data_IF_519613554815
#
_entry.id   IF_519613554815
#
_cell.length_a   1.000
_cell.length_b   1.000
_cell.length_c   1.000
_cell.angle_alpha   90.00
_cell.angle_beta   90.00
_cell.angle_gamma   90.00
#
_symmetry.space_group_name_H-M   'P 1'
#
loop_
_entity.id
_entity.type
_entity.pdbx_description
1 polymer ?
#
# COMPACT_ATOMS: atom_id res chain seq x y z
N UNK A 1 1.79 -5.60 27.20
CA UNK A 1 1.67 -5.05 25.67
C UNK A 1 1.22 -6.41 24.97
N UNK A 2 1.73 -7.59 25.38
CA UNK A 2 1.27 -8.52 25.49
C UNK A 2 -0.40 -8.52 24.54
N UNK A 3 -0.91 -7.82 25.55
CA UNK A 3 -2.65 -8.28 25.63
C UNK A 3 -3.33 -7.04 24.43
N UNK A 4 -2.52 -6.35 24.44
CA UNK A 4 -2.68 -5.22 22.67
C UNK A 4 -2.29 -6.03 21.62
N UNK A 5 -1.04 -6.73 21.38
CA UNK A 5 -0.39 -7.36 20.87
C UNK A 5 -1.38 -8.64 20.28
N UNK A 6 -1.66 -9.63 21.07
CA UNK A 6 -2.22 -10.25 20.68
C UNK A 6 -4.07 -10.43 20.93
N UNK A 7 -4.77 -9.41 21.65
CA UNK A 7 -5.92 -9.53 21.37
C UNK A 7 -7.17 -8.32 20.97
N UNK A 8 -6.09 -6.92 20.30
CA UNK A 8 -6.66 -6.20 19.72
C UNK A 8 -6.94 -6.15 18.67
N UNK A 9 -8.10 -5.38 18.31
CA UNK A 9 -8.68 -5.26 16.62
C UNK A 9 -7.83 -5.15 15.72
N UNK A 10 -7.10 -4.11 15.33
CA UNK A 10 -5.88 -3.55 14.74
C UNK A 10 -4.94 -4.88 14.30
N UNK A 11 -4.29 -4.83 15.61
CA UNK A 11 -3.82 -6.40 14.99
C UNK A 11 -4.15 -7.39 14.39
N UNK A 12 -5.12 -7.75 14.67
CA UNK A 12 -5.93 -9.19 14.37
C UNK A 12 -6.52 -8.87 13.08
N UNK A 13 -6.32 -8.05 12.30
CA UNK A 13 -7.79 -7.52 11.78
C UNK A 13 -6.88 -7.72 10.21
N UNK A 14 -5.44 -8.03 10.01
CA UNK A 14 -4.76 -7.82 9.01
C UNK A 14 -3.86 -9.23 9.55
N UNK A 15 -4.26 -9.87 10.06
CA UNK A 15 -3.46 -11.46 10.68
C UNK A 15 -4.20 -12.58 9.90
N UNK A 16 -3.19 -13.23 9.72
CA UNK A 16 -3.77 -14.33 8.56
C UNK A 16 -3.69 -14.08 6.91
N UNK A 17 -4.53 -14.88 6.73
CA UNK A 17 -4.60 -15.01 5.29
C UNK A 17 -6.36 -14.61 4.97
N UNK A 18 -7.48 -14.69 5.30
CA UNK A 18 -8.77 -15.29 5.92
C UNK A 18 -9.67 -13.25 4.93
N UNK A 19 -8.64 -12.46 6.11
CA UNK A 19 -9.06 -10.93 5.26
C UNK A 19 -8.90 -10.55 3.84
N UNK A 20 -8.16 -11.46 3.26
CA UNK A 20 -7.65 -10.86 1.51
C UNK A 20 -8.70 -11.08 0.98
N UNK A 21 -8.33 -10.18 -0.17
CA UNK A 21 -9.46 -10.57 -1.13
C UNK A 21 -8.84 -10.92 -2.83
N UNK A 22 -9.79 -11.32 -3.57
CA UNK A 22 -8.92 -11.69 -4.73
C UNK A 22 -8.37 -10.44 -5.22
N UNK A 23 -6.93 -10.66 -5.83
CA UNK A 23 -6.52 -11.53 -6.23
C UNK A 23 -5.14 -12.67 -5.34
N UNK A 24 -4.99 -11.57 -3.93
CA UNK A 24 -4.38 -12.11 -3.16
C UNK A 24 -4.60 -13.28 -2.29
N UNK A 25 -6.27 -13.80 -1.98
CA UNK A 25 -6.59 -15.28 -1.32
C UNK A 25 -6.10 -16.20 -1.88
N UNK A 26 -5.85 -16.27 -3.32
CA UNK A 26 -5.58 -17.75 -4.31
C UNK A 26 -4.09 -17.12 -4.64
N UNK A 27 -3.50 -16.19 -4.53
CA UNK A 27 -2.23 -15.47 -5.05
C UNK A 27 -1.03 -16.87 -4.23
N UNK A 28 0.41 -17.50 -4.97
CA UNK A 28 0.88 -18.13 -4.33
C UNK A 28 2.27 -17.49 -3.91
N UNK A 29 2.20 -15.54 -3.72
CA UNK A 29 2.96 -15.23 -3.02
C UNK A 29 2.19 -14.90 -1.79
N UNK A 30 0.96 -14.87 -1.17
CA UNK A 30 0.33 -14.50 0.13
C UNK A 30 1.37 -14.50 1.24
N UNK A 31 1.71 -15.40 1.27
CA UNK A 31 2.81 -15.71 2.80
C UNK A 31 4.20 -15.22 2.30
N UNK A 32 4.38 -14.51 1.64
CA UNK A 32 6.13 -13.68 1.38
C UNK A 32 5.63 -12.51 1.35
N UNK A 33 4.62 -11.89 1.02
CA UNK A 33 4.41 -10.18 1.42
C UNK A 33 2.85 -9.75 1.95
N UNK A 34 1.75 -10.75 2.10
CA UNK A 34 0.88 -10.58 2.97
C UNK A 34 -0.41 -9.64 2.23
N UNK A 35 -0.11 -9.79 1.36
CA UNK A 35 -0.88 -8.90 0.35
C UNK A 35 -0.07 -7.05 0.36
N UNK A 36 0.77 -6.74 0.35
CA UNK A 36 0.93 -6.02 0.72
C UNK A 36 0.85 -4.70 1.37
N UNK A 37 0.89 -3.28 1.05
CA UNK A 37 1.22 -2.38 1.97
C UNK A 37 -0.57 -1.94 2.21
N UNK A 38 -1.21 -1.91 3.46
CA UNK A 38 -2.18 -1.71 4.23
C UNK A 38 -2.95 -0.18 3.70
N UNK A 39 -2.12 0.72 4.45
CA UNK A 39 -2.14 1.95 4.22
C UNK A 39 -2.18 2.71 2.72
N UNK A 40 -1.07 2.15 1.74
CA UNK A 40 -0.98 2.52 0.66
C UNK A 40 -2.11 2.21 -0.07
N UNK A 41 -2.97 0.56 0.10
CA UNK A 41 -4.15 0.46 -0.55
C UNK A 41 -5.36 1.37 0.23
N UNK A 42 -5.19 1.95 1.24
CA UNK A 42 -6.50 3.25 1.63
C UNK A 42 -6.15 4.29 1.04
N UNK A 43 -5.09 4.50 0.74
CA UNK A 43 -4.65 5.93 0.68
C UNK A 43 -4.81 6.20 -0.89
N UNK A 44 -4.84 5.41 -1.78
CA UNK A 44 -4.80 4.53 -3.50
C UNK A 44 -6.08 4.86 -3.74
N UNK A 45 -7.30 4.23 -3.12
CA UNK A 45 -8.37 3.20 -3.72
C UNK A 45 -9.54 3.21 -2.65
N UNK A 46 -9.43 4.06 -1.47
CA UNK A 46 -10.48 4.40 -0.31
C UNK A 46 -10.80 2.82 0.26
N UNK A 47 -10.20 1.92 -0.38
CA UNK A 47 -10.28 0.61 0.60
C UNK A 47 -9.08 -0.30 1.23
N UNK A 48 -8.50 0.14 2.45
CA UNK A 48 -7.45 -0.59 2.82
C UNK A 48 -7.60 -2.27 2.92
N UNK A 49 -8.70 -3.02 2.58
CA UNK A 49 -8.63 -4.64 2.41
C UNK A 49 -8.44 -4.74 0.91
N UNK A 50 -8.35 -3.91 -0.14
CA UNK A 50 -8.00 -4.10 -1.50
C UNK A 50 -6.58 -4.28 -1.72
N UNK A 51 -6.01 -4.96 -2.84
CA UNK A 51 -4.50 -5.53 -2.85
C UNK A 51 -3.72 -4.65 -3.36
N UNK A 52 -2.49 -4.21 -2.62
CA UNK A 52 -1.93 -2.95 -2.86
C UNK A 52 -1.78 -3.07 -4.49
N UNK A 53 -1.67 -1.22 -4.94
CA UNK A 53 -1.83 -1.00 -6.00
C UNK A 53 -0.71 -1.11 -6.30
N UNK A 54 0.81 -1.18 -6.15
CA UNK A 54 1.78 -1.53 -6.07
C UNK A 54 1.94 -2.88 -6.58
N UNK A 55 1.55 -3.85 -6.65
CA UNK A 55 1.51 -5.14 -7.06
C UNK A 55 0.90 -5.10 -8.21
N UNK A 56 1.32 -5.86 -9.68
CA UNK A 56 1.12 -5.75 -10.78
C UNK A 56 -0.25 -7.02 -11.22
N UNK A 57 -0.74 -7.84 -10.78
CA UNK A 57 -1.86 -7.98 -10.40
C UNK A 57 -3.33 -7.62 -9.70
N UNK A 58 -3.04 -6.08 -9.21
CA UNK A 58 -3.84 -5.17 -8.62
C UNK A 58 -5.08 -5.07 -9.33
N UNK A 59 -6.12 -4.91 -9.75
CA UNK A 59 -6.95 -4.19 -10.26
C UNK A 59 -7.00 -2.90 -10.26
N UNK A 60 -6.01 -2.32 -9.67
CA UNK A 60 -5.74 -0.68 -8.93
C UNK A 60 -4.38 -0.39 -9.63
N UNK A 61 -3.50 -1.27 -10.35
CA UNK A 61 -2.44 -1.27 -10.47
C UNK A 61 -2.07 0.09 -11.84
N UNK A 62 -3.43 0.57 -12.12
CA UNK A 62 -3.51 1.54 -13.25
C UNK A 62 -3.17 2.86 -12.61
N UNK A 63 -2.79 3.18 -11.49
CA UNK A 63 -2.97 4.64 -10.52
C UNK A 63 -1.37 4.19 -10.30
N UNK A 64 -0.37 3.20 -10.16
CA UNK A 64 0.82 3.00 -9.78
C UNK A 64 1.40 4.08 -11.26
N UNK A 65 1.01 3.06 -12.31
CA UNK A 65 1.55 3.54 -13.71
C UNK A 65 1.31 4.47 -14.08
N UNK A 66 0.43 5.09 -13.80
CA UNK A 66 -0.32 6.66 -14.44
C UNK A 66 0.57 7.66 -13.35
N UNK A 67 0.63 7.41 -12.23
CA UNK A 67 1.34 8.20 -11.41
C UNK A 67 2.72 8.65 -11.86
N UNK A 68 3.46 7.21 -12.31
CA UNK A 68 4.91 6.84 -12.93
C UNK A 68 5.06 7.71 -13.84
N UNK A 69 4.11 7.48 -14.85
CA UNK A 69 4.24 8.17 -16.30
C UNK A 69 4.02 10.02 -15.81
N UNK A 70 3.55 10.49 -14.71
CA UNK A 70 3.80 11.70 -14.93
C UNK A 70 4.32 12.07 -13.84
N UNK A 71 5.35 11.30 -13.21
CA UNK A 71 6.71 11.66 -12.82
C UNK A 71 7.56 11.77 -13.60
N UNK A 72 7.34 10.93 -14.67
CA UNK A 72 8.61 10.62 -16.05
C UNK A 72 8.47 11.80 -17.27
N UNK A 73 7.27 12.53 -17.04
CA UNK A 73 6.80 13.65 -17.78
C UNK A 73 7.26 15.15 -16.92
N UNK A 74 7.58 14.56 -16.11
CA UNK A 74 7.64 16.04 -15.07
C UNK A 74 8.77 17.04 -15.76
N UNK A 75 8.61 18.18 -15.90
CA UNK A 75 9.83 19.16 -16.18
C UNK A 75 10.57 19.71 -14.65
N UNK A 76 9.60 19.77 -13.43
CA UNK A 76 10.05 19.61 -12.24
C UNK A 76 11.79 19.97 -12.24
N UNK A 77 12.59 20.80 -11.85
CA UNK A 77 13.89 20.77 -11.50
C UNK A 77 13.91 20.69 -10.30
N UNK A 78 15.16 20.57 -10.06
CA UNK A 78 15.69 19.93 -8.21
C UNK A 78 15.42 21.21 -7.71
N UNK A 79 15.41 22.23 -8.21
CA UNK A 79 15.96 23.49 -7.55
C UNK A 79 14.00 24.51 -7.17
N UNK A 80 13.27 23.48 -7.97
CA UNK A 80 11.88 24.07 -7.77
C UNK A 80 11.43 22.93 -6.35
N UNK A 81 12.04 22.22 -5.98
CA UNK A 81 11.84 21.29 -4.97
C UNK A 81 11.59 21.35 -3.15
N UNK A 82 10.53 21.63 -2.79
CA UNK A 82 11.12 21.45 -1.16
C UNK A 82 11.34 20.13 -0.75
N UNK A 83 12.63 20.49 0.09
CA UNK A 83 12.96 18.98 0.15
C UNK A 83 12.90 19.11 1.77
N UNK A 84 11.88 17.90 2.11
CA UNK A 84 11.85 18.01 3.61
C UNK A 84 12.96 18.22 4.95
N UNK A 85 12.67 18.86 5.65
CA UNK A 85 13.54 18.77 6.99
C UNK A 85 12.63 19.38 8.27
N UNK A 86 13.81 18.72 9.00
CA UNK A 86 12.68 19.45 10.41
C UNK A 86 11.84 19.95 10.88
N UNK A 87 12.03 21.54 10.06
CA UNK A 87 10.71 22.62 10.23
C UNK A 87 9.78 22.15 9.27
N UNK A 88 9.85 21.60 8.45
CA UNK A 88 8.40 21.00 7.26
C UNK A 88 7.86 20.18 7.12
N UNK A 89 8.95 19.19 7.89
CA UNK A 89 8.16 17.77 8.54
C UNK A 89 6.96 17.31 9.19
#
# INVERSE_FOLDING_TARGET
LDDIWYNSFGFNRYRGFDWMPEPCRSCDEKEKDFGGCRCQAYMLTGNADNTDPVCSKSPHHGKIVDARREADCSDIKIGQLLFRNRSNS
#
